data_IF_028717392695
#
_entry.id   IF_028717392695
#
_cell.length_a   1.000
_cell.length_b   1.000
_cell.length_c   1.000
_cell.angle_alpha   90.00
_cell.angle_beta   90.00
_cell.angle_gamma   90.00
#
_symmetry.space_group_name_H-M   'P 1'
#
loop_
_entity.id
_entity.type
_entity.pdbx_description
1 polymer ?
#
# COMPACT_ATOMS: atom_id res chain seq x y z
N UNK A 1 8.18 -13.86 -4.71
CA UNK A 1 8.44 -15.01 -5.60
C UNK A 1 9.53 -14.99 -5.88
N UNK A 2 10.21 -16.32 -5.90
CA UNK A 2 11.55 -16.92 -5.87
C UNK A 2 11.70 -16.13 -7.19
N UNK A 3 12.27 -15.40 -7.73
CA UNK A 3 12.87 -14.92 -9.25
C UNK A 3 14.57 -14.34 -8.66
N UNK A 4 15.33 -15.02 -9.55
CA UNK A 4 16.36 -14.28 -9.17
C UNK A 4 16.94 -14.58 -7.46
N UNK A 5 17.58 -13.37 -7.05
CA UNK A 5 17.85 -13.84 -5.47
C UNK A 5 16.60 -13.72 -4.66
N UNK A 6 15.52 -13.28 -4.76
CA UNK A 6 14.43 -13.02 -4.48
C UNK A 6 13.94 -14.81 -3.57
N UNK A 7 13.65 -15.11 -2.51
CA UNK A 7 13.46 -16.04 -1.69
C UNK A 7 12.42 -16.20 -0.58
N UNK A 8 12.09 -16.76 -0.25
CA UNK A 8 11.15 -17.26 1.04
C UNK A 8 11.20 -18.31 1.47
N UNK A 9 11.35 -18.00 3.21
CA UNK A 9 12.04 -19.04 3.96
C UNK A 9 11.90 -20.52 3.82
N UNK A 10 10.40 -20.68 3.38
CA UNK A 10 9.90 -22.13 3.70
C UNK A 10 10.25 -22.42 2.26
N UNK A 11 10.79 -22.49 1.44
CA UNK A 11 11.64 -22.76 0.01
C UNK A 11 12.86 -23.67 -0.15
N UNK A 12 12.97 -24.58 1.06
CA UNK A 12 14.07 -25.36 1.55
C UNK A 12 14.38 -26.07 0.20
N UNK A 13 13.78 -26.31 -0.60
CA UNK A 13 14.09 -27.12 -2.14
C UNK A 13 15.04 -26.14 -3.20
N UNK A 14 14.30 -24.91 -3.03
CA UNK A 14 14.39 -23.79 -4.26
C UNK A 14 13.81 -24.02 -5.54
N UNK A 15 12.68 -25.10 -4.98
CA UNK A 15 11.91 -24.94 -6.21
C UNK A 15 10.51 -24.02 -6.63
N UNK A 16 10.67 -23.24 -5.54
CA UNK A 16 9.86 -22.08 -5.36
C UNK A 16 8.49 -22.57 -5.15
N UNK A 17 7.98 -23.98 -5.08
CA UNK A 17 6.69 -23.93 -5.33
C UNK A 17 5.82 -23.80 -3.34
N UNK A 18 7.41 -24.05 -2.58
CA UNK A 18 6.94 -24.27 -1.39
C UNK A 18 6.75 -23.11 -0.71
N UNK A 19 7.07 -21.68 -1.11
CA UNK A 19 6.70 -20.50 -0.58
C UNK A 19 5.27 -20.16 -1.08
N UNK A 20 4.01 -20.81 -1.26
CA UNK A 20 3.00 -20.56 -1.49
C UNK A 20 2.11 -20.67 -3.19
N UNK A 21 1.42 -20.42 -3.52
CA UNK A 21 0.69 -19.92 -4.93
C UNK A 21 0.71 -18.85 -5.18
N UNK A 22 1.71 -18.45 -6.45
CA UNK A 22 1.71 -17.59 -7.41
C UNK A 22 0.41 -17.19 -8.63
N UNK A 23 0.14 -16.11 -8.21
CA UNK A 23 -0.46 -15.79 -9.22
C UNK A 23 -0.70 -14.21 -9.16
N UNK A 24 -1.37 -13.58 -9.64
CA UNK A 24 -1.56 -11.90 -10.78
C UNK A 24 -1.46 -11.32 -9.08
N UNK A 25 -2.37 -11.80 -8.46
CA UNK A 25 -3.07 -11.11 -7.21
C UNK A 25 -2.06 -10.80 -6.29
N UNK A 26 -1.96 -12.18 -6.03
CA UNK A 26 -0.98 -12.67 -4.24
C UNK A 26 0.26 -11.93 -5.10
N UNK A 27 0.55 -11.65 -6.20
CA UNK A 27 1.80 -10.55 -7.44
C UNK A 27 1.52 -9.52 -6.81
N UNK A 28 0.65 -8.44 -6.92
CA UNK A 28 0.26 -7.26 -7.08
C UNK A 28 -0.01 -7.40 -5.20
N UNK A 29 -0.14 -7.92 -4.22
CA UNK A 29 0.08 -7.65 -2.85
C UNK A 29 1.59 -8.03 -2.77
N UNK A 30 2.18 -9.12 -2.77
CA UNK A 30 3.10 -8.82 -2.57
C UNK A 30 4.35 -7.34 -2.68
N UNK A 31 4.60 -7.24 -4.07
CA UNK A 31 4.70 -6.34 -4.63
C UNK A 31 4.52 -4.89 -3.98
N UNK A 32 3.10 -4.91 -3.43
CA UNK A 32 2.54 -3.87 -2.15
C UNK A 32 3.31 -3.99 -1.28
N UNK A 33 3.82 -4.71 -0.62
CA UNK A 33 4.27 -5.06 0.72
C UNK A 33 5.55 -4.88 0.44
N UNK A 34 6.22 -5.14 -0.39
CA UNK A 34 8.15 -4.93 -0.57
C UNK A 34 7.84 -3.34 -0.97
N UNK A 35 6.70 -2.62 -1.65
CA UNK A 35 7.00 -1.40 -1.46
C UNK A 35 6.69 -0.38 -0.67
N UNK A 36 6.01 -0.81 0.30
CA UNK A 36 5.87 -0.46 1.90
C UNK A 36 6.62 -0.59 2.92
N UNK A 37 7.64 -1.67 3.02
CA UNK A 37 8.49 -2.21 3.28
C UNK A 37 10.01 -1.06 2.95
N UNK A 38 9.90 -0.48 1.55
CA UNK A 38 10.85 -0.09 0.78
C UNK A 38 10.69 1.45 1.34
N UNK A 39 9.66 2.24 1.68
CA UNK A 39 9.13 2.96 2.38
C UNK A 39 9.17 3.33 3.86
N UNK A 40 8.72 2.17 4.74
CA UNK A 40 9.59 2.33 6.23
C UNK A 40 11.24 2.59 5.87
N UNK A 41 12.10 1.72 5.29
CA UNK A 41 13.54 2.02 5.54
C UNK A 41 13.97 3.55 4.70
N UNK A 42 13.03 4.07 3.32
CA UNK A 42 13.50 5.20 3.20
C UNK A 42 12.19 6.33 3.37
N UNK A 43 11.75 6.42 4.55
CA UNK A 43 10.45 7.69 4.46
C UNK A 43 10.56 8.74 4.10
N UNK A 44 12.17 9.59 3.53
CA UNK A 44 12.08 10.85 3.08
C UNK A 44 11.51 10.72 1.24
N UNK A 45 11.25 9.00 0.98
CA UNK A 45 10.66 9.23 -0.53
C UNK A 45 9.22 9.04 -0.67
N UNK A 46 8.47 8.79 0.55
CA UNK A 46 7.08 8.69 0.82
C UNK A 46 6.80 10.27 0.36
N UNK A 47 7.17 11.24 0.05
CA UNK A 47 6.26 12.07 -0.54
C UNK A 47 6.60 12.51 -1.65
N UNK A 48 7.37 11.73 -2.41
CA UNK A 48 7.96 11.66 -4.16
C UNK A 48 6.80 11.16 -4.73
N UNK A 49 7.10 11.73 -5.96
CA UNK A 49 5.90 11.38 -7.27
C UNK A 49 6.47 9.84 -7.71
N UNK A 50 5.04 9.19 -7.59
CA UNK A 50 5.49 7.59 -7.81
C UNK A 50 5.17 7.60 -9.16
N UNK A 51 6.25 6.72 -9.88
CA UNK A 51 6.00 5.95 -11.27
C UNK A 51 5.94 4.70 -11.36
N UNK A 52 5.09 3.77 -11.84
CA UNK A 52 6.06 2.26 -12.09
C UNK A 52 5.81 2.19 -13.52
N UNK A 53 7.13 1.67 -13.71
CA UNK A 53 7.22 1.29 -15.07
C UNK A 53 7.85 -0.53 -15.57
N UNK A 54 7.47 -1.25 -16.38
CA UNK A 54 7.64 -2.37 -16.80
C UNK A 54 7.77 -2.70 -18.28
N UNK A 55 7.91 -4.37 -18.41
CA UNK A 55 8.24 -4.54 -19.77
C UNK A 55 7.86 -5.96 -19.37
N UNK A 56 7.42 -6.44 -20.81
CA UNK A 56 6.90 -8.09 -20.97
C UNK A 56 5.69 -8.24 -20.26
N UNK A 57 5.48 -9.28 -19.24
CA UNK A 57 4.49 -9.75 -18.00
C UNK A 57 4.74 -8.20 -17.33
N UNK A 58 5.04 -7.31 -17.02
CA UNK A 58 4.79 -6.33 -16.34
C UNK A 58 3.86 -5.48 -16.54
N UNK A 59 3.29 -5.92 -18.03
CA UNK A 59 2.14 -5.15 -18.89
C UNK A 59 0.29 -5.63 -17.62
N UNK A 60 0.87 -6.83 -17.14
CA UNK A 60 -0.21 -7.26 -15.47
C UNK A 60 0.44 -7.42 -14.61
N UNK A 61 1.65 -6.96 -13.83
CA UNK A 61 2.24 -6.53 -12.55
C UNK A 61 2.16 -5.24 -12.41
N UNK A 62 1.80 -3.66 -13.34
CA UNK A 62 2.19 -3.19 -13.09
C UNK A 62 0.84 -2.37 -12.74
N UNK A 63 -0.86 -2.67 -13.72
CA UNK A 63 -1.66 -2.22 -13.60
C UNK A 63 -2.42 -2.88 -12.52
N UNK A 64 -1.87 -4.17 -11.90
CA UNK A 64 -2.27 -4.50 -10.78
C UNK A 64 -2.17 -3.96 -9.52
N UNK A 65 -0.76 -3.55 -9.65
CA UNK A 65 0.26 -3.01 -8.48
C UNK A 65 -0.35 -1.37 -8.28
N UNK A 66 -0.83 -0.81 -9.67
CA UNK A 66 -1.15 0.30 -9.58
C UNK A 66 -2.79 0.56 -8.75
N UNK A 67 -3.81 -0.85 -8.74
CA UNK A 67 -4.62 -0.61 -7.93
C UNK A 67 -5.00 -0.91 -6.89
N UNK A 68 -4.18 -2.14 -6.47
CA UNK A 68 -3.72 -2.15 -5.37
C UNK A 68 -3.08 -0.97 -4.01
N UNK A 69 -2.39 -0.19 -4.84
CA UNK A 69 -2.07 1.13 -4.17
C UNK A 69 -3.65 1.86 -4.16
N UNK A 70 -4.00 2.10 -5.10
CA UNK A 70 -5.28 3.22 -5.05
C UNK A 70 -6.32 2.66 -3.99
N UNK A 71 -6.58 0.77 -3.40
CA UNK A 71 -7.39 0.89 -3.00
C UNK A 71 -6.72 0.96 -1.27
N UNK A 72 -5.14 1.10 -0.86
CA UNK A 72 -4.44 1.02 0.09
C UNK A 72 -4.90 2.70 0.58
N UNK A 73 -5.14 3.45 -0.90
CA UNK A 73 -5.65 5.39 -0.53
C UNK A 73 -6.85 5.78 -0.40
N UNK A 74 -7.45 5.08 -0.48
CA UNK A 74 -8.62 4.73 -0.02
C UNK A 74 -9.00 4.68 1.07
N UNK A 75 -8.61 3.13 1.80
CA UNK A 75 -8.51 2.76 2.86
C UNK A 75 -7.87 3.91 3.73
N UNK A 76 -6.97 4.07 3.33
CA UNK A 76 -6.29 5.31 4.13
C UNK A 76 -7.30 6.70 4.38
N UNK A 77 -7.75 6.64 3.19
CA UNK A 77 -8.66 8.11 3.34
C UNK A 77 -10.00 8.03 4.54
N UNK A 78 -10.55 7.01 4.12
CA UNK A 78 -11.72 6.56 4.49
C UNK A 78 -11.42 6.47 6.29
N UNK A 79 -10.11 5.60 6.72
CA UNK A 79 -9.96 5.59 8.19
C UNK A 79 -9.37 7.47 8.88
N UNK A 80 -9.16 8.02 7.94
CA UNK A 80 -8.61 9.35 8.19
C UNK A 80 -9.97 10.54 8.53
N UNK A 81 -11.02 9.72 7.63
CA UNK A 81 -12.22 10.68 7.68
C UNK A 81 -13.46 10.50 8.66
N UNK A 82 -13.34 8.38 9.09
CA UNK A 82 -14.19 8.78 10.52
C UNK A 82 -13.29 8.53 11.63
N UNK A 83 -12.46 9.06 11.30
CA UNK A 83 -11.38 9.18 12.85
C UNK A 83 -11.49 10.99 12.89
N UNK A 84 -11.85 11.40 11.98
CA UNK A 84 -12.22 13.13 12.18
C UNK A 84 -13.57 13.05 12.47
N UNK A 85 -14.66 12.33 12.04
CA UNK A 85 -16.02 12.66 12.66
C UNK A 85 -15.82 12.14 14.07
N UNK A 86 -15.42 11.07 14.41
CA UNK A 86 -15.70 10.54 16.01
C UNK A 86 -15.13 11.50 16.43
N UNK A 87 -14.18 12.61 16.18
CA UNK A 87 -13.20 13.67 16.77
C UNK A 87 -14.12 14.55 17.10
N UNK A 88 -14.80 15.18 15.94
CA UNK A 88 -16.00 16.43 15.79
C UNK A 88 -17.04 15.81 16.58
N UNK A 89 -17.62 14.59 17.03
CA UNK A 89 -18.67 14.35 17.63
C UNK A 89 -18.25 14.72 19.07
N UNK A 90 -17.10 13.90 19.45
CA UNK A 90 -16.51 14.27 21.18
C UNK A 90 -16.52 15.75 21.63
N UNK A 91 -16.38 17.25 20.49
CA UNK A 91 -16.90 18.50 20.73
C UNK A 91 -18.15 18.73 21.21
N UNK A 92 -19.21 18.56 20.77
CA UNK A 92 -20.76 18.61 20.51
C UNK A 92 -21.05 17.96 22.39
N UNK A 93 -20.59 16.73 22.83
CA UNK A 93 -20.55 16.28 24.25
C UNK A 93 -19.92 17.12 25.14
N UNK A 94 -19.11 18.32 24.94
CA UNK A 94 -18.81 18.85 26.36
C UNK A 94 -19.67 20.18 26.41
N UNK A 95 -20.81 20.33 25.74
CA UNK A 95 -21.66 21.51 26.10
C UNK A 95 -23.11 20.47 26.95
N UNK A 96 -23.16 19.51 27.15
CA UNK A 96 -24.01 18.67 27.99
C UNK A 96 -23.35 18.07 29.30
N UNK A 97 -22.49 17.98 30.61
CA UNK A 97 -21.99 17.67 31.11
C UNK A 97 -23.00 16.16 31.72
N UNK A 98 -22.32 15.11 31.60
CA UNK A 98 -22.95 13.92 31.96
C UNK A 98 -21.13 12.83 32.20
N UNK A 99 -21.42 12.55 33.41
CA UNK A 99 -19.81 11.99 33.34
C UNK A 99 -20.87 10.12 33.02
N UNK A 100 -19.96 9.73 32.16
CA UNK A 100 -19.94 7.91 31.83
C UNK A 100 -18.01 7.48 32.41
N UNK A 101 -18.38 7.13 33.54
CA UNK A 101 -17.33 5.89 34.04
C UNK A 101 -17.13 4.72 33.12
N UNK A 102 -16.69 4.48 32.11
CA UNK A 102 -16.37 3.46 31.19
C UNK A 102 -15.00 3.21 30.64
N UNK A 103 -14.29 2.56 31.40
CA UNK A 103 -13.00 2.13 30.79
C UNK A 103 -12.66 1.55 30.01
N UNK A 104 -12.60 2.01 28.63
CA UNK A 104 -12.45 2.08 26.96
C UNK A 104 -10.97 2.24 26.51
N UNK A 105 -9.73 2.69 26.79
CA UNK A 105 -8.47 3.10 26.76
C UNK A 105 -7.92 2.32 25.82
N UNK A 106 -8.05 1.37 25.62
CA UNK A 106 -7.37 0.37 25.00
C UNK A 106 -7.68 -0.26 24.14
N UNK A 107 -8.53 0.34 22.89
CA UNK A 107 -9.07 -0.09 21.42
C UNK A 107 -8.92 1.40 20.31
N UNK A 108 -7.58 2.24 20.91
CA UNK A 108 -7.30 2.80 19.63
C UNK A 108 -6.57 1.50 18.44
N UNK A 109 -7.17 1.55 17.77
CA UNK A 109 -6.14 0.73 16.38
C UNK A 109 -4.91 1.48 16.72
N UNK A 110 -4.04 0.67 16.89
CA UNK A 110 -2.61 1.07 16.60
C UNK A 110 -2.12 1.81 15.44
N UNK A 111 -1.82 2.86 14.97
CA UNK A 111 -1.64 3.39 14.51
C UNK A 111 -0.55 2.69 13.23
N UNK A 112 -1.09 2.06 12.41
CA UNK A 112 -0.43 0.88 11.82
C UNK A 112 0.33 1.85 11.06
N UNK A 113 2.16 1.22 10.74
CA UNK A 113 2.91 2.06 10.31
C UNK A 113 2.68 2.01 8.55
N UNK A 114 1.48 2.42 8.51
CA UNK A 114 1.05 2.02 6.62
C UNK A 114 0.24 3.34 6.64
N UNK A 115 -0.17 4.80 7.68
CA UNK A 115 -0.68 5.50 7.68
C UNK A 115 -0.67 6.48 6.51
N UNK A 116 0.11 6.49 5.26
CA UNK A 116 0.46 7.50 4.34
C UNK A 116 -0.06 7.71 3.32
N UNK A 117 -0.28 8.26 2.24
CA UNK A 117 -0.63 7.97 0.70
C UNK A 117 0.54 8.09 0.66
N UNK A 118 0.45 6.50 -1.39
CA UNK A 118 1.80 6.81 -1.86
C UNK A 118 1.00 7.38 -3.01
N UNK A 119 1.73 8.74 -3.70
CA UNK A 119 1.16 9.37 -4.52
C UNK A 119 1.70 8.98 -6.24
N UNK A 120 1.06 8.01 -6.77
CA UNK A 120 1.42 7.72 -7.96
C UNK A 120 0.69 8.97 -8.94
N UNK A 121 1.84 8.86 -9.87
CA UNK A 121 1.61 10.14 -10.61
C UNK A 121 1.54 9.41 -12.14
N UNK A 122 2.11 8.09 -12.66
CA UNK A 122 1.40 7.77 -13.90
C UNK A 122 1.96 6.13 -13.81
N UNK A 123 1.90 5.70 -15.08
CA UNK A 123 2.53 4.00 -15.65
C UNK A 123 3.23 3.78 -16.54
N UNK A 124 4.13 3.25 -16.83
CA UNK A 124 4.00 2.78 -18.60
C UNK A 124 4.92 1.59 -18.07
N UNK A 125 4.12 0.48 -19.29
CA UNK A 125 4.43 -0.60 -19.66
C UNK A 125 5.03 -1.15 -21.44
N UNK A 126 6.01 -1.91 -21.31
CA UNK A 126 6.57 -2.23 -22.77
C UNK A 126 7.16 -1.51 -23.40
N UNK A 127 7.78 -1.49 -24.65
CA UNK A 127 7.91 -0.90 -26.12
C UNK A 127 7.52 0.73 -25.80
N UNK A 128 6.55 1.19 -24.41
CA UNK A 128 5.53 2.68 -24.69
C UNK A 128 6.46 3.86 -24.49
N UNK A 129 8.00 3.77 -25.17
CA UNK A 129 8.43 4.71 -25.52
C UNK A 129 10.08 4.19 -25.76
N UNK A 130 10.25 3.35 -27.17
CA UNK A 130 10.97 3.12 -27.95
C UNK A 130 11.19 4.10 -29.55
N UNK A 131 10.40 5.50 -29.04
CA UNK A 131 10.47 6.33 -30.30
C UNK A 131 10.54 7.39 -29.65
N UNK A 132 11.39 8.45 -29.78
CA UNK A 132 11.54 10.06 -29.45
C UNK A 132 10.29 10.92 -29.33
N UNK A 133 9.15 10.68 -28.60
CA UNK A 133 8.15 11.26 -28.18
C UNK A 133 7.27 11.29 -26.89
N UNK A 134 8.05 12.25 -26.03
CA UNK A 134 8.04 12.25 -24.70
C UNK A 134 6.60 12.71 -23.95
N UNK A 135 5.48 12.26 -24.65
CA UNK A 135 4.46 12.46 -23.84
C UNK A 135 3.39 10.97 -24.16
N UNK A 136 3.64 9.88 -22.89
CA UNK A 136 3.05 9.09 -22.64
C UNK A 136 3.14 8.97 -21.03
#
# INVERSE_FOLDING_TARGET
APVGYSYCDDDVGGDGTSCGGWDDDTSADNNYMALMKFYDKFPALRKRPLYLTGESYAGIYVPRLARRILEHNAEVTAASQSAALSADRRRIDEVGGESEDGDDRNNSPAASPRDFLVPIRGFAVGDACAGLDVNC
#
